data_IF_378713546250
#
_entry.id   IF_378713546250
#
_cell.length_a   1.000
_cell.length_b   1.000
_cell.length_c   1.000
_cell.angle_alpha   90.00
_cell.angle_beta   90.00
_cell.angle_gamma   90.00
#
_symmetry.space_group_name_H-M   'P 1'
#
loop_
_entity.id
_entity.type
_entity.pdbx_description
1 polymer ?
#
# COMPACT_ATOMS: atom_id res chain seq x y z
N UNK A 1 4.62 -11.23 12.82
CA UNK A 1 3.98 -9.49 12.57
C UNK A 1 5.53 -8.54 13.15
N UNK A 2 5.19 -8.85 14.47
CA UNK A 2 6.07 -7.60 15.32
C UNK A 2 7.30 -7.67 15.10
N UNK A 3 8.12 -8.94 14.26
CA UNK A 3 9.04 -8.39 13.88
C UNK A 3 9.26 -7.36 12.90
N UNK A 4 8.43 -7.08 11.94
CA UNK A 4 8.82 -6.41 10.53
C UNK A 4 7.95 -5.29 11.05
N UNK A 5 7.05 -4.72 12.00
CA UNK A 5 6.00 -3.55 12.44
C UNK A 5 6.16 -2.96 13.58
N UNK A 6 6.83 -3.88 14.57
CA UNK A 6 6.57 -3.82 16.13
C UNK A 6 4.97 -3.97 16.65
N UNK A 7 5.01 -3.88 17.85
CA UNK A 7 3.55 -3.64 18.41
C UNK A 7 2.75 -2.95 17.99
N UNK A 8 1.38 -3.16 17.95
CA UNK A 8 0.44 -2.27 17.36
C UNK A 8 0.36 -1.04 18.60
N UNK A 9 -0.16 0.45 18.37
CA UNK A 9 -0.04 1.39 19.19
C UNK A 9 -1.60 1.42 19.29
N UNK A 10 -2.52 1.08 18.71
CA UNK A 10 -3.72 0.93 18.89
C UNK A 10 -4.31 -0.06 17.87
N UNK A 11 -5.26 -0.35 18.63
CA UNK A 11 -6.86 -1.81 17.40
C UNK A 11 -7.59 -1.15 18.04
N UNK A 12 -9.02 -1.07 17.37
CA UNK A 12 -10.08 -1.48 17.71
C UNK A 12 -10.64 -2.16 16.30
N UNK A 13 -12.40 -2.63 16.94
CA UNK A 13 -12.97 -3.55 16.29
C UNK A 13 -13.42 -2.46 14.85
N UNK A 14 -13.59 -2.74 13.81
CA UNK A 14 -14.29 -2.17 12.95
C UNK A 14 -15.59 -2.86 12.30
N UNK A 15 -16.66 -2.47 11.21
CA UNK A 15 -17.48 -3.15 10.89
C UNK A 15 -16.89 -4.31 9.82
N UNK A 16 -15.47 -4.09 9.51
CA UNK A 16 -15.26 -5.59 8.73
C UNK A 16 -14.05 -6.29 9.26
N UNK A 17 -13.86 -5.95 10.25
CA UNK A 17 -12.35 -6.81 11.46
C UNK A 17 -11.99 -6.06 12.28
N UNK A 18 -10.71 -6.55 12.83
CA UNK A 18 -9.65 -5.39 13.91
C UNK A 18 -8.79 -4.80 12.98
N UNK A 19 -8.83 -3.63 13.19
CA UNK A 19 -8.17 -2.33 12.21
C UNK A 19 -7.43 -2.00 13.80
N UNK A 20 -5.84 -2.35 12.98
CA UNK A 20 -4.63 -1.91 14.24
C UNK A 20 -3.58 -0.72 13.51
N UNK A 21 -3.53 0.05 14.27
CA UNK A 21 -2.62 1.60 13.72
C UNK A 21 -1.09 0.86 14.27
N UNK A 22 -0.37 1.18 13.65
CA UNK A 22 1.43 1.01 13.99
C UNK A 22 2.11 2.27 13.69
N UNK A 23 2.99 2.45 14.22
CA UNK A 23 4.02 3.49 13.95
C UNK A 23 3.17 5.26 13.85
N UNK A 24 2.81 5.53 14.99
CA UNK A 24 2.06 6.37 14.98
C UNK A 24 1.32 6.67 13.67
N UNK A 25 0.04 5.66 13.79
CA UNK A 25 -0.78 5.80 12.34
C UNK A 25 0.00 6.05 11.04
N UNK A 26 1.14 5.72 11.13
CA UNK A 26 1.86 5.53 9.60
C UNK A 26 1.26 3.92 8.87
N UNK A 27 1.20 3.21 9.30
CA UNK A 27 0.57 2.10 8.56
C UNK A 27 -0.61 1.77 9.68
N UNK A 28 -1.66 1.48 8.92
CA UNK A 28 -3.13 1.03 9.50
C UNK A 28 -3.05 -0.71 8.44
N UNK A 29 -3.27 -1.38 9.24
CA UNK A 29 -4.09 -2.52 8.82
C UNK A 29 -5.40 -3.27 9.25
N UNK A 30 -6.25 -3.56 8.59
CA UNK A 30 -7.48 -4.28 9.00
C UNK A 30 -7.30 -5.61 8.73
N UNK A 31 -7.17 -6.33 9.60
CA UNK A 31 -7.67 -8.04 9.69
C UNK A 31 -8.94 -9.02 9.50
N UNK A 32 -9.20 -9.54 8.51
CA UNK A 32 -10.36 -9.91 8.18
C UNK A 32 -10.36 -11.94 8.57
N UNK A 33 -10.90 -12.13 9.63
CA UNK A 33 -10.53 -13.53 10.04
C UNK A 33 -9.29 -13.72 10.99
N UNK A 34 -8.50 -12.53 11.47
CA UNK A 34 -7.13 -12.96 12.11
C UNK A 34 -6.23 -12.69 10.85
N UNK A 35 -6.28 -12.87 9.70
CA UNK A 35 -5.61 -11.83 8.73
C UNK A 35 -5.25 -11.09 8.16
N UNK A 36 -4.01 -10.46 7.76
CA UNK A 36 -3.96 -8.93 7.32
C UNK A 36 -4.90 -8.88 5.97
N UNK A 37 -5.58 -7.95 5.59
CA UNK A 37 -6.30 -8.19 4.41
C UNK A 37 -6.27 -6.55 3.82
N UNK A 38 -6.92 -5.44 4.19
CA UNK A 38 -6.44 -4.17 4.21
C UNK A 38 -5.61 -2.90 4.34
N UNK A 39 -4.37 -2.83 4.12
CA UNK A 39 -2.95 -2.63 4.52
C UNK A 39 -3.34 -1.06 3.86
N UNK A 40 -2.91 0.05 4.62
CA UNK A 40 -2.83 1.87 3.77
C UNK A 40 -1.08 1.57 4.63
N UNK A 41 -0.19 2.34 3.94
CA UNK A 41 1.09 2.92 4.59
C UNK A 41 0.86 4.23 4.25
N UNK A 42 0.89 5.32 4.88
CA UNK A 42 0.73 6.66 4.89
C UNK A 42 2.39 7.23 4.76
N UNK A 43 2.89 8.15 4.01
CA UNK A 43 3.80 8.80 3.95
C UNK A 43 4.99 8.10 4.03
N UNK A 44 4.98 6.87 2.80
CA UNK A 44 6.30 6.02 3.18
C UNK A 44 7.49 6.67 2.94
N UNK A 45 8.47 6.93 4.16
CA UNK A 45 10.02 7.20 3.57
C UNK A 45 10.60 6.53 2.51
N UNK A 46 11.26 7.19 1.59
CA UNK A 46 12.26 6.97 0.45
C UNK A 46 11.61 6.40 -0.55
N UNK A 47 10.03 6.35 -0.59
CA UNK A 47 9.35 5.66 -1.56
C UNK A 47 8.76 6.81 -2.66
N UNK A 48 9.68 6.96 -3.81
CA UNK A 48 8.99 7.89 -5.38
C UNK A 48 7.82 7.21 -5.89
N UNK A 49 7.25 8.23 -6.26
CA UNK A 49 5.72 8.18 -7.22
C UNK A 49 6.57 7.84 -8.68
N UNK A 50 6.37 6.39 -8.77
CA UNK A 50 6.79 5.78 -10.14
C UNK A 50 6.74 4.52 -10.18
N UNK A 51 6.11 3.74 -11.53
CA UNK A 51 5.04 2.28 -11.44
C UNK A 51 6.11 1.39 -10.60
N UNK A 52 7.24 1.52 -10.74
CA UNK A 52 8.08 0.25 -9.96
C UNK A 52 7.95 0.26 -8.95
N UNK A 53 7.08 1.56 -8.01
CA UNK A 53 7.08 1.24 -6.45
C UNK A 53 6.05 0.11 -6.33
N UNK A 54 5.18 -0.15 -6.56
CA UNK A 54 3.99 -1.54 -6.91
C UNK A 54 4.89 -2.77 -6.89
N UNK A 55 5.89 -2.74 -7.25
CA UNK A 55 7.19 -4.01 -7.32
C UNK A 55 7.52 -4.49 -6.29
N UNK A 56 7.83 -3.13 -5.49
CA UNK A 56 8.61 -3.49 -4.21
C UNK A 56 7.82 -3.58 -2.98
N UNK A 57 6.77 -3.72 -2.95
CA UNK A 57 5.68 -3.88 -2.39
C UNK A 57 5.65 -5.47 -1.35
N UNK A 58 7.01 -6.19 -2.03
CA UNK A 58 6.90 -7.39 -1.50
C UNK A 58 5.78 -8.82 -1.87
N UNK A 59 4.80 -8.11 -2.61
CA UNK A 59 4.09 -8.76 -3.41
C UNK A 59 4.41 -10.00 -4.55
N UNK A 60 4.68 -11.01 -4.36
CA UNK A 60 5.17 -12.00 -5.56
C UNK A 60 4.49 -12.00 -6.69
N UNK A 61 3.83 -10.47 -6.97
CA UNK A 61 3.24 -10.45 -8.11
C UNK A 61 4.38 -10.62 -9.58
N UNK A 62 3.98 -11.39 -10.63
CA UNK A 62 4.68 -11.23 -11.81
C UNK A 62 5.33 -9.62 -11.95
N UNK A 63 6.27 -9.54 -12.32
CA UNK A 63 6.81 -7.89 -12.80
C UNK A 63 6.74 -7.67 -13.46
N UNK A 64 5.44 -6.82 -13.95
CA UNK A 64 5.11 -6.64 -15.49
C UNK A 64 4.41 -5.25 -15.50
N UNK A 65 5.24 -4.13 -15.59
CA UNK A 65 5.21 -2.73 -15.85
C UNK A 65 3.44 -2.50 -16.89
N UNK A 66 3.28 -3.60 -17.37
CA UNK A 66 2.17 -3.54 -18.52
C UNK A 66 0.89 -3.32 -17.79
N UNK A 67 0.86 -4.51 -16.71
CA UNK A 67 0.03 -4.83 -15.72
C UNK A 67 -0.55 -3.33 -15.00
N UNK A 68 0.43 -2.14 -14.59
CA UNK A 68 0.01 -1.00 -13.72
C UNK A 68 -0.55 0.04 -15.00
N UNK A 69 -1.40 0.14 -14.15
CA UNK A 69 -2.41 1.56 -15.08
C UNK A 69 -2.12 2.55 -13.92
N UNK A 70 -1.95 3.89 -15.16
CA UNK A 70 -1.88 4.82 -14.95
C UNK A 70 -3.43 5.62 -14.78
N UNK A 71 -3.68 6.44 -13.71
CA UNK A 71 -5.07 7.80 -13.80
C UNK A 71 -4.67 8.71 -12.89
N UNK A 72 -4.36 9.94 -13.57
CA UNK A 72 -3.67 11.34 -13.27
C UNK A 72 -2.69 10.78 -11.75
N UNK A 73 -3.03 11.00 -10.45
CA UNK A 73 -2.11 10.74 -9.64
C UNK A 73 -2.18 9.20 -8.77
N UNK A 74 -2.39 8.48 -9.60
CA UNK A 74 -2.56 7.30 -9.20
C UNK A 74 -1.84 6.02 -10.02
N UNK A 75 -1.39 5.22 -9.66
CA UNK A 75 -0.96 3.55 -9.91
C UNK A 75 -1.33 2.60 -9.48
N UNK A 76 -1.95 1.72 -10.25
CA UNK A 76 -2.78 0.68 -9.44
C UNK A 76 -2.25 -0.74 -10.51
N UNK A 77 -2.54 -1.82 -9.71
CA UNK A 77 -2.02 -3.06 -10.28
C UNK A 77 -3.67 -3.67 -10.79
N UNK A 78 -3.68 -4.04 -12.39
CA UNK A 78 -4.25 -4.35 -13.00
C UNK A 78 -4.07 -5.56 -13.44
N UNK A 79 -3.15 -6.32 -13.03
CA UNK A 79 -3.14 -8.10 -13.70
C UNK A 79 -3.78 -8.86 -12.57
N UNK A 80 -3.48 -10.12 -12.61
CA UNK A 80 -3.62 -11.20 -11.78
C UNK A 80 -2.41 -11.19 -10.96
N UNK A 81 -2.80 -11.31 -9.57
CA UNK A 81 -1.31 -11.64 -8.17
C UNK A 81 -1.93 -12.70 -7.66
N UNK A 82 -1.17 -13.57 -7.27
CA UNK A 82 -1.80 -14.55 -6.23
C UNK A 82 -1.52 -13.58 -4.56
N UNK A 83 -2.70 -14.12 -3.90
CA UNK A 83 -2.96 -13.45 -2.26
C UNK A 83 -3.09 -12.15 -2.70
N UNK A 84 -3.04 -11.14 -3.74
CA UNK A 84 -3.64 -10.04 -3.92
C UNK A 84 -4.76 -9.56 -4.76
N UNK A 85 -5.56 -8.60 -4.28
CA UNK A 85 -6.75 -8.43 -4.98
C UNK A 85 -7.00 -7.27 -5.54
N UNK A 86 -6.19 -5.98 -4.68
CA UNK A 86 -5.83 -5.08 -5.46
C UNK A 86 -4.94 -4.49 -4.89
N UNK A 87 -3.61 -3.49 -5.67
CA UNK A 87 -2.76 -2.65 -4.80
C UNK A 87 -2.62 -0.93 -5.64
N UNK A 88 -2.30 -0.36 -5.03
CA UNK A 88 -2.29 1.06 -5.90
C UNK A 88 -1.30 2.26 -4.87
N UNK A 89 -1.07 3.05 -5.86
CA UNK A 89 -0.05 3.91 -5.12
C UNK A 89 -0.45 5.50 -5.55
N UNK A 90 -0.81 6.21 -4.40
CA UNK A 90 -1.47 7.73 -4.23
C UNK A 90 0.10 8.76 -4.25
N UNK A 91 0.13 9.51 -5.57
CA UNK A 91 1.20 10.46 -5.54
C UNK A 91 0.49 11.69 -3.93
N UNK A 92 1.34 11.92 -3.55
CA UNK A 92 0.86 13.35 -2.34
C UNK A 92 0.69 14.49 -3.28
N UNK A 93 0.85 15.61 -2.51
CA UNK A 93 1.34 17.18 -2.43
C UNK A 93 3.09 17.08 -2.09
N UNK A 94 3.54 17.79 -3.40
CA UNK A 94 5.29 18.00 -3.08
C UNK A 94 5.33 18.49 -4.57
N UNK A 95 6.43 19.64 -4.10
CA UNK A 95 7.25 20.90 -5.13
C UNK A 95 6.80 20.28 -6.67
N UNK A 96 6.07 20.65 -7.54
CA UNK A 96 6.20 20.34 -8.63
C UNK A 96 7.40 20.64 -9.39
N UNK A 97 8.25 19.64 -9.93
CA UNK A 97 9.65 20.59 -10.88
C UNK A 97 9.81 19.21 -12.22
N UNK A 98 9.50 19.75 -12.97
CA UNK A 98 9.30 18.97 -14.50
C UNK A 98 9.42 18.19 -14.61
N UNK A 99 9.36 16.93 -13.93
CA UNK A 99 9.31 15.67 -14.01
C UNK A 99 8.37 14.63 -12.85
N UNK A 100 7.73 13.54 -13.52
CA UNK A 100 6.79 12.78 -12.68
C UNK A 100 6.99 12.31 -11.95
N UNK A 101 8.69 11.72 -12.14
CA UNK A 101 9.32 10.57 -11.15
C UNK A 101 9.61 11.53 -9.50
N UNK A 102 9.83 12.42 -9.34
CA UNK A 102 10.19 13.00 -8.34
C UNK A 102 9.28 13.15 -7.13
N UNK A 103 7.78 12.74 -7.64
CA UNK A 103 6.70 13.02 -6.45
C UNK A 103 6.50 12.13 -5.63
N UNK A 104 6.08 12.70 -3.98
CA UNK A 104 6.45 11.91 -3.28
C UNK A 104 5.06 11.63 -3.18
N UNK A 105 4.98 9.89 -2.38
CA UNK A 105 3.87 9.00 -2.15
C UNK A 105 3.59 9.15 -0.94
N UNK A 106 1.81 9.78 -1.07
CA UNK A 106 0.78 10.30 -0.45
C UNK A 106 0.50 8.87 1.03
N UNK A 107 -0.23 7.81 0.09
CA UNK A 107 -0.07 6.46 0.71
C UNK A 107 -0.11 5.60 -0.16
N UNK A 108 0.16 4.25 0.29
CA UNK A 108 -0.19 2.79 -0.53
C UNK A 108 -1.02 2.43 -0.20
N UNK A 109 -1.63 1.77 -1.10
CA UNK A 109 -3.16 0.91 -0.51
C UNK A 109 -2.71 -0.53 -0.89
N UNK A 110 -3.04 -1.71 -0.02
CA UNK A 110 -3.06 -2.87 -0.55
C UNK A 110 -4.04 -3.97 0.03
N UNK A 111 -4.87 -4.46 -0.67
CA UNK A 111 -5.83 -4.84 -0.21
C UNK A 111 -5.60 -6.71 -0.90
N UNK A 112 -5.78 -7.62 0.40
CA UNK A 112 -5.11 -9.13 -0.12
C UNK A 112 -6.24 -9.43 -0.10
N UNK A 113 -5.78 -11.19 -1.01
CA UNK A 113 -7.24 -12.21 -0.43
C UNK A 113 -7.02 -12.95 -0.03
N UNK A 114 -8.12 -12.47 1.32
CA UNK A 114 -8.56 -13.36 2.36
C UNK A 114 -9.42 -14.19 1.75
N UNK A 115 -9.10 -15.57 2.36
CA UNK A 115 -9.82 -16.95 2.22
C UNK A 115 -11.05 -16.57 2.72
#
# INVERSE_FOLDING_TARGET
MTAVLGAPDRCETSTYGDKCTYRNGQVEIVYINGKADWITYNNPPGVGFYPAALTRLGVNCPVDISKIGFAGDTFAWRGTCPGLHSAAVFAGEGDAPTEPHNRRVSYIYIKAKTP
#
